data_IF_846569709703
#
_entry.id   IF_846569709703
#
_cell.length_a   1.000
_cell.length_b   1.000
_cell.length_c   1.000
_cell.angle_alpha   90.00
_cell.angle_beta   90.00
_cell.angle_gamma   90.00
#
_symmetry.space_group_name_H-M   'P 1'
#
loop_
_entity.id
_entity.type
_entity.pdbx_description
1 polymer ?
#
# COMPACT_ATOMS: atom_id res chain seq x y z
N UNK A 1 16.01 19.27 -3.50
CA UNK A 1 15.44 17.67 -3.53
C UNK A 1 16.78 16.65 -3.55
N UNK A 2 17.14 15.73 -2.45
CA UNK A 2 18.18 14.95 -2.78
C UNK A 2 17.24 13.50 -2.21
N UNK A 3 17.84 12.88 -2.87
CA UNK A 3 17.38 11.57 -2.88
C UNK A 3 18.61 10.31 -2.85
N UNK A 4 17.75 9.49 -2.08
CA UNK A 4 18.77 8.11 -1.78
C UNK A 4 17.98 6.75 -1.85
N UNK A 5 18.79 5.53 -2.73
CA UNK A 5 18.09 4.60 -2.87
C UNK A 5 18.88 3.75 -1.76
N UNK A 6 17.82 3.14 -0.90
CA UNK A 6 18.47 1.95 0.23
C UNK A 6 17.73 0.71 -0.36
N UNK A 7 18.58 -0.32 -0.99
CA UNK A 7 18.24 -1.55 -0.92
C UNK A 7 18.06 -2.68 0.53
N UNK A 8 17.68 -2.74 0.61
CA UNK A 8 17.24 -3.28 2.55
C UNK A 8 17.01 -4.84 1.84
N UNK A 9 17.27 -5.93 2.56
CA UNK A 9 16.63 -7.24 2.70
C UNK A 9 16.32 -7.35 4.04
N UNK A 10 14.55 -7.49 4.15
CA UNK A 10 13.44 -7.64 4.82
C UNK A 10 13.92 -8.84 6.02
N UNK A 11 14.30 -10.04 5.11
CA UNK A 11 14.66 -10.88 5.64
C UNK A 11 15.37 -11.16 6.82
N UNK A 12 16.33 -10.53 6.84
CA UNK A 12 17.30 -9.89 8.25
C UNK A 12 16.72 -9.87 9.38
N UNK A 13 17.31 -9.69 10.37
CA UNK A 13 16.87 -9.32 11.61
C UNK A 13 17.15 -7.36 11.49
N UNK A 14 18.24 -7.01 10.96
CA UNK A 14 18.79 -5.47 10.83
C UNK A 14 18.03 -5.24 9.69
N UNK A 15 17.67 -5.27 8.60
CA UNK A 15 16.70 -4.49 7.96
C UNK A 15 15.32 -4.95 8.35
N UNK A 16 14.81 -5.33 9.01
CA UNK A 16 13.59 -5.03 9.51
C UNK A 16 13.66 -4.07 10.75
N UNK A 17 14.27 -3.97 11.06
CA UNK A 17 14.69 -2.81 12.55
C UNK A 17 14.77 -1.89 11.86
N UNK A 18 15.17 -1.21 10.36
CA UNK A 18 15.70 -0.15 9.60
C UNK A 18 14.37 -0.17 8.76
N UNK A 19 13.52 -1.02 8.64
CA UNK A 19 12.15 -0.49 7.76
C UNK A 19 11.64 -0.12 9.15
N UNK A 20 11.06 -0.80 10.09
CA UNK A 20 10.31 -0.01 11.31
C UNK A 20 10.90 1.14 11.49
N UNK A 21 12.25 1.42 11.76
CA UNK A 21 12.91 2.97 11.83
C UNK A 21 12.29 3.90 11.07
N UNK A 22 12.74 3.63 9.78
CA UNK A 22 12.33 4.58 8.39
C UNK A 22 10.98 4.97 8.97
N UNK A 23 10.02 3.59 9.17
CA UNK A 23 8.52 3.63 9.19
C UNK A 23 7.90 5.26 9.92
N UNK A 24 8.51 4.50 11.08
CA UNK A 24 8.24 5.80 12.44
C UNK A 24 8.50 7.09 12.19
N UNK A 25 10.08 7.34 11.48
CA UNK A 25 10.28 8.58 11.46
C UNK A 25 9.90 9.20 10.40
N UNK A 26 8.88 8.65 9.06
CA UNK A 26 8.19 9.17 8.11
C UNK A 26 6.99 9.36 8.65
N UNK A 27 6.41 8.52 9.81
CA UNK A 27 4.87 8.57 10.33
C UNK A 27 5.14 10.47 11.01
N UNK A 28 3.98 11.10 9.80
CA UNK A 28 3.15 12.35 10.58
C UNK A 28 4.33 13.61 10.00
N UNK A 29 5.48 13.23 9.19
CA UNK A 29 6.48 14.18 8.78
C UNK A 29 6.41 14.11 7.25
N UNK A 30 6.15 15.68 6.50
CA UNK A 30 6.02 15.15 4.94
C UNK A 30 7.36 16.08 4.63
N UNK A 31 8.24 15.81 4.77
CA UNK A 31 9.81 15.95 4.77
C UNK A 31 10.51 15.14 4.16
N UNK A 32 10.14 13.81 4.48
CA UNK A 32 10.81 12.87 3.46
C UNK A 32 9.32 11.66 3.27
N UNK A 33 9.50 10.85 2.62
CA UNK A 33 8.91 10.00 1.30
C UNK A 33 9.59 8.81 1.69
N UNK A 34 8.92 7.22 1.98
CA UNK A 34 9.42 6.29 1.95
C UNK A 34 8.48 5.57 0.17
N UNK A 35 9.69 5.53 -1.17
CA UNK A 35 9.51 5.02 -2.29
C UNK A 35 9.54 3.62 -1.98
N UNK A 36 8.17 2.71 -1.92
CA UNK A 36 8.94 1.32 -1.32
C UNK A 36 7.79 1.00 -3.15
N UNK A 37 8.84 0.62 -4.30
CA UNK A 37 8.49 0.14 -4.88
C UNK A 37 8.03 -1.36 -5.28
N UNK A 38 7.81 -2.40 -3.83
CA UNK A 38 7.63 -3.46 -3.32
C UNK A 38 6.65 -3.74 -3.96
N UNK A 39 5.36 -3.32 -4.60
CA UNK A 39 4.08 -3.26 -5.03
C UNK A 39 4.09 -3.81 -6.16
N UNK A 40 3.96 -5.47 -6.28
CA UNK A 40 3.74 -5.91 -7.65
C UNK A 40 2.45 -5.55 -8.38
N UNK A 41 2.00 -4.67 -7.66
CA UNK A 41 0.88 -3.90 -8.21
C UNK A 41 0.86 -2.31 -8.75
N UNK A 42 0.10 -2.20 -9.57
CA UNK A 42 -0.23 -0.31 -10.05
C UNK A 42 -0.29 0.27 -8.48
N UNK A 43 0.22 1.32 -8.56
CA UNK A 43 -0.17 2.65 -7.44
C UNK A 43 -1.57 2.68 -7.26
N UNK A 44 -2.11 2.96 -8.27
CA UNK A 44 -3.85 3.23 -8.83
C UNK A 44 -4.74 2.10 -8.18
N UNK A 45 -4.38 1.20 -8.69
CA UNK A 45 -5.02 -0.40 -8.15
C UNK A 45 -4.71 -0.32 -6.63
N UNK A 46 -3.83 0.06 -6.02
CA UNK A 46 -3.52 -0.35 -4.74
C UNK A 46 -4.29 0.87 -3.88
N UNK A 47 -4.33 2.08 -4.56
CA UNK A 47 -5.45 3.21 -3.89
C UNK A 47 -6.94 2.72 -3.98
N UNK A 48 -6.99 2.54 -5.24
CA UNK A 48 -8.49 2.02 -5.22
C UNK A 48 -9.08 0.87 -3.94
N UNK A 49 -8.24 -0.22 -4.08
CA UNK A 49 -8.62 -1.36 -2.72
C UNK A 49 -8.53 -0.52 -1.57
N UNK A 50 -7.58 0.15 -1.19
CA UNK A 50 -7.45 0.85 0.30
C UNK A 50 -8.63 1.95 0.64
N UNK A 51 -9.28 2.31 -0.78
CA UNK A 51 -10.21 2.88 -0.48
C UNK A 51 -11.67 2.68 -0.48
N UNK A 52 -11.73 1.30 -1.02
CA UNK A 52 -12.65 0.12 -0.83
C UNK A 52 -13.09 -0.35 0.06
N UNK A 53 -11.49 -0.74 0.68
CA UNK A 53 -11.62 -1.09 2.33
C UNK A 53 -11.86 -0.55 3.37
N UNK A 54 -12.02 0.93 3.23
CA UNK A 54 -12.46 1.91 4.05
C UNK A 54 -13.65 2.11 3.99
N UNK A 55 -14.13 1.56 2.99
CA UNK A 55 -15.35 2.14 2.76
C UNK A 55 -16.52 1.51 3.69
N UNK A 56 -17.98 2.36 4.14
CA UNK A 56 -18.68 1.53 4.71
C UNK A 56 -19.74 1.03 4.01
N UNK A 57 -19.65 1.31 3.02
CA UNK A 57 -20.65 0.99 1.79
C UNK A 57 -20.27 -0.39 1.15
N UNK A 58 -20.94 -1.46 1.91
CA UNK A 58 -21.38 -2.58 1.43
C UNK A 58 -22.11 -3.05 0.06
N UNK A 59 -21.69 -4.21 -0.82
CA UNK A 59 -22.85 -4.46 -1.96
C UNK A 59 -22.39 -6.25 -1.36
N UNK A 60 -23.73 -6.71 -1.25
CA UNK A 60 -23.72 -8.23 -1.14
C UNK A 60 -24.61 -8.56 -2.69
N UNK A 61 -23.73 -9.44 -3.41
CA UNK A 61 -24.79 -9.84 -4.85
C UNK A 61 -25.28 -10.77 -4.06
N UNK A 62 -26.75 -10.35 -4.24
CA UNK A 62 -27.81 -11.72 -4.08
C UNK A 62 -27.64 -12.74 -5.34
N UNK A 63 -27.51 -12.60 -6.91
CA UNK A 63 -27.74 -13.03 -7.82
C UNK A 63 -26.01 -12.69 -8.97
N UNK A 64 -25.80 -14.18 -9.39
CA UNK A 64 -24.31 -13.79 -9.41
C UNK A 64 -24.22 -13.80 -11.45
N UNK A 65 -25.69 -14.22 -11.52
CA UNK A 65 -25.67 -13.81 -12.96
C UNK A 65 -26.26 -12.69 -13.67
N UNK A 66 -27.03 -12.07 -13.22
CA UNK A 66 -27.71 -10.75 -12.69
C UNK A 66 -26.36 -9.64 -12.92
N UNK A 67 -25.01 -10.13 -11.65
CA UNK A 67 -24.12 -9.17 -11.64
C UNK A 67 -23.40 -8.52 -13.00
N UNK A 68 -23.02 -10.17 -13.43
CA UNK A 68 -22.58 -10.27 -14.93
C UNK A 68 -23.09 -9.24 -16.03
N UNK A 69 -24.65 -9.60 -16.09
CA UNK A 69 -25.26 -8.74 -16.96
C UNK A 69 -25.17 -7.75 -16.76
N UNK A 70 -25.00 -7.16 -15.74
CA UNK A 70 -24.75 -5.50 -15.22
C UNK A 70 -23.70 -4.80 -15.62
N UNK A 71 -22.42 -5.71 -15.85
CA UNK A 71 -21.32 -4.90 -16.03
C UNK A 71 -20.27 -5.22 -17.72
#
# INVERSE_FOLDING_TARGET
MATITLKINERTNKGKALILLLNEYVKGDKSVEIIDDNSPYNPEFVKMVKKSAASKKRYVVDDVDKLWESL
#
